data_IF_133412033930
#
_entry.id   IF_133412033930
#
_cell.length_a   1.000
_cell.length_b   1.000
_cell.length_c   1.000
_cell.angle_alpha   90.00
_cell.angle_beta   90.00
_cell.angle_gamma   90.00
#
_symmetry.space_group_name_H-M   'P 1'
#
loop_
_entity.id
_entity.type
_entity.pdbx_description
1 polymer ?
#
# COMPACT_ATOMS: atom_id res chain seq x y z
N UNK A 1 -11.04 -5.02 -1.97
CA UNK A 1 -12.40 -3.74 -2.54
C UNK A 1 -12.43 -4.27 -3.54
N UNK A 2 -11.81 -5.00 -4.73
CA UNK A 2 -13.17 -5.36 -6.22
C UNK A 2 -14.27 -6.65 -5.93
N UNK A 3 -13.77 -7.18 -4.73
CA UNK A 3 -14.78 -8.46 -4.86
C UNK A 3 -16.41 -7.61 -4.22
N UNK A 4 -15.61 -6.60 -2.90
CA UNK A 4 -17.01 -6.12 -2.76
C UNK A 4 -17.55 -5.11 -3.70
N UNK A 5 -17.23 -4.34 -4.56
CA UNK A 5 -17.73 -3.77 -5.66
C UNK A 5 -18.14 -4.87 -6.81
N UNK A 6 -17.98 -6.27 -7.02
CA UNK A 6 -18.17 -7.09 -7.57
C UNK A 6 -19.77 -7.75 -6.86
N UNK A 7 -19.72 -7.39 -5.62
CA UNK A 7 -20.77 -8.21 -4.96
C UNK A 7 -21.84 -7.20 -4.59
N UNK A 8 -21.58 -6.01 -5.24
CA UNK A 8 -22.52 -4.60 -4.87
C UNK A 8 -22.86 -4.41 -3.66
N UNK A 9 -21.51 -4.63 -2.51
CA UNK A 9 -21.34 -4.19 -1.41
C UNK A 9 -20.72 -2.68 -0.99
N UNK A 10 -20.06 -2.45 -2.33
CA UNK A 10 -19.30 -1.10 -2.40
C UNK A 10 -19.63 -0.44 -4.22
N UNK A 11 -21.29 0.64 -3.38
CA UNK A 11 -21.42 1.28 -4.64
C UNK A 11 -21.47 2.50 -5.03
N UNK A 12 -20.54 2.90 -4.53
CA UNK A 12 -19.68 4.30 -5.17
C UNK A 12 -18.85 4.35 -6.19
N UNK A 13 -18.73 3.11 -6.76
CA UNK A 13 -17.31 3.46 -7.79
C UNK A 13 -18.61 3.20 -8.76
N UNK A 14 -18.29 3.45 -10.29
CA UNK A 14 -18.67 3.34 -11.38
C UNK A 14 -17.36 2.13 -12.07
N UNK A 15 -17.22 1.67 -11.62
CA UNK A 15 -16.59 0.03 -12.55
C UNK A 15 -17.21 -0.90 -11.95
N UNK A 16 -16.81 -2.08 -12.82
CA UNK A 16 -17.85 -2.79 -13.05
C UNK A 16 -16.42 -4.18 -13.09
N UNK A 17 -16.44 -5.18 -12.28
CA UNK A 17 -15.94 -5.88 -11.78
C UNK A 17 -16.48 -7.41 -12.26
N UNK A 18 -16.48 -8.36 -13.07
CA UNK A 18 -16.52 -9.43 -13.44
C UNK A 18 -16.48 -10.60 -12.42
N UNK A 19 -15.03 -10.37 -12.33
CA UNK A 19 -13.82 -11.64 -11.76
C UNK A 19 -12.77 -10.77 -11.65
N UNK A 20 -12.19 -11.31 -10.39
CA UNK A 20 -11.24 -11.43 -9.93
C UNK A 20 -10.38 -12.58 -9.80
N UNK A 21 -8.95 -12.69 -10.40
CA UNK A 21 -8.06 -13.23 -11.06
C UNK A 21 -7.01 -13.31 -9.59
N UNK A 22 -6.83 -14.43 -8.88
CA UNK A 22 -6.08 -13.89 -7.98
C UNK A 22 -4.99 -15.06 -8.34
N UNK A 23 -2.89 -14.49 -8.42
CA UNK A 23 -1.76 -15.10 -8.35
C UNK A 23 -0.84 -15.03 -7.12
N UNK A 24 -0.78 -16.03 -6.83
CA UNK A 24 0.01 -15.80 -5.62
C UNK A 24 1.13 -17.65 -5.84
N UNK A 25 1.81 -17.44 -4.63
CA UNK A 25 3.39 -18.25 -5.13
C UNK A 25 2.44 -19.95 -5.01
N UNK A 26 1.59 -19.72 -4.37
CA UNK A 26 0.77 -21.44 -4.39
C UNK A 26 0.39 -21.38 -6.16
N UNK A 27 0.10 -20.44 -6.50
CA UNK A 27 -0.64 -20.25 -8.12
C UNK A 27 0.20 -21.52 -8.61
N UNK A 28 -0.36 -21.92 -9.93
CA UNK A 28 0.12 -22.92 -11.17
C UNK A 28 0.53 -21.75 -12.28
N UNK A 29 1.54 -22.92 -13.03
CA UNK A 29 1.78 -21.79 -14.24
C UNK A 29 0.71 -21.73 -15.39
N UNK A 30 -0.07 -22.66 -15.42
CA UNK A 30 -1.87 -22.99 -15.88
C UNK A 30 -2.94 -22.03 -15.97
N UNK A 31 -2.84 -21.48 -14.73
CA UNK A 31 -3.64 -20.39 -14.13
C UNK A 31 -2.74 -18.91 -14.51
N UNK A 32 -1.52 -18.67 -14.35
CA UNK A 32 -1.00 -17.50 -14.71
C UNK A 32 -1.17 -17.56 -16.45
N UNK A 33 -1.08 -18.59 -17.37
CA UNK A 33 -1.17 -18.75 -18.43
C UNK A 33 -2.77 -17.89 -19.06
N UNK A 34 -3.87 -18.70 -18.01
CA UNK A 34 -4.99 -18.66 -18.27
C UNK A 34 -5.74 -17.21 -18.03
N UNK A 35 -5.24 -16.86 -16.99
CA UNK A 35 -5.44 -15.21 -16.37
C UNK A 35 -4.81 -14.04 -17.14
N UNK A 36 -3.86 -14.43 -17.76
CA UNK A 36 -3.01 -13.52 -19.04
C UNK A 36 -4.03 -13.46 -20.32
N UNK A 37 -4.62 -14.49 -20.45
CA UNK A 37 -4.95 -14.35 -22.06
C UNK A 37 -6.56 -13.45 -21.78
N UNK A 38 -7.09 -13.77 -20.41
CA UNK A 38 -8.49 -12.82 -20.05
C UNK A 38 -8.19 -11.87 -19.63
N UNK A 39 -6.95 -10.96 -18.55
CA UNK A 39 -7.05 -10.14 -18.15
C UNK A 39 -7.53 -8.35 -19.14
N UNK A 40 -8.25 -7.66 -18.21
CA UNK A 40 -8.26 -6.82 -18.53
C UNK A 40 -7.56 -5.45 -17.73
N UNK A 41 -7.17 -6.06 -17.05
CA UNK A 41 -6.05 -4.74 -16.01
C UNK A 41 -5.56 -5.92 -14.95
N UNK A 42 -4.30 -5.69 -15.01
CA UNK A 42 -3.17 -6.50 -14.22
C UNK A 42 -2.88 -5.59 -13.10
N UNK A 43 -2.54 -6.01 -11.86
CA UNK A 43 -2.33 -5.41 -10.85
C UNK A 43 -1.12 -6.40 -10.33
N UNK A 44 0.17 -5.97 -10.84
CA UNK A 44 1.28 -6.75 -9.74
C UNK A 44 1.82 -6.58 -8.67
N UNK A 45 1.56 -6.43 -7.79
CA UNK A 45 1.95 -6.35 -6.49
C UNK A 45 2.95 -7.37 -5.60
N UNK A 46 3.58 -8.51 -6.48
CA UNK A 46 4.23 -8.84 -6.15
C UNK A 46 5.67 -8.89 -6.05
N UNK A 47 6.48 -9.26 -5.10
CA UNK A 47 7.82 -8.70 -4.32
C UNK A 47 8.47 -9.48 -3.10
N UNK A 48 9.05 -9.27 -3.46
CA UNK A 48 10.21 -9.65 -2.23
C UNK A 48 10.66 -8.32 -1.39
N UNK A 49 10.95 -8.57 -0.02
CA UNK A 49 11.04 -7.62 0.91
C UNK A 49 12.44 -7.86 1.52
N UNK A 50 12.45 -8.31 2.05
CA UNK A 50 13.00 -9.19 2.59
C UNK A 50 13.47 -10.62 2.98
N UNK A 51 14.14 -11.36 1.94
CA UNK A 51 14.99 -12.51 1.83
C UNK A 51 15.66 -13.01 2.45
N UNK A 52 16.26 -13.97 2.49
CA UNK A 52 17.70 -14.71 3.47
C UNK A 52 18.74 -13.73 2.66
N UNK A 53 18.69 -14.37 0.95
CA UNK A 53 20.04 -14.16 0.55
C UNK A 53 19.51 -13.03 -0.27
N UNK A 54 20.51 -11.82 -0.65
CA UNK A 54 20.42 -10.61 -1.50
C UNK A 54 19.80 -10.75 -2.59
N UNK A 55 20.52 -11.81 -3.53
CA UNK A 55 20.10 -12.29 -4.49
C UNK A 55 18.88 -12.83 -5.00
N UNK A 56 17.81 -12.66 -3.94
CA UNK A 56 16.76 -13.30 -4.46
C UNK A 56 15.62 -11.80 -4.24
N UNK A 57 16.06 -11.19 -4.04
CA UNK A 57 15.57 -9.39 -4.50
C UNK A 57 15.40 -9.57 -5.88
N UNK A 58 16.28 -9.63 -6.59
CA UNK A 58 16.55 -9.76 -7.92
C UNK A 58 15.68 -10.88 -8.49
N UNK A 59 15.80 -12.06 -8.39
CA UNK A 59 14.83 -13.43 -8.33
C UNK A 59 12.88 -13.15 -8.48
N UNK A 60 13.03 -12.34 -7.03
CA UNK A 60 11.84 -12.45 -6.86
C UNK A 60 11.15 -11.27 -7.57
N UNK A 61 11.86 -9.84 -7.79
CA UNK A 61 11.04 -8.91 -8.25
C UNK A 61 10.82 -8.90 -9.63
N UNK A 62 12.10 -9.01 -9.95
CA UNK A 62 12.53 -9.10 -11.46
C UNK A 62 12.06 -10.16 -12.52
N UNK A 63 12.22 -11.43 -11.86
CA UNK A 63 11.68 -12.94 -12.44
C UNK A 63 10.64 -12.94 -12.52
N UNK A 64 9.62 -12.91 -11.83
CA UNK A 64 8.34 -13.09 -11.84
C UNK A 64 7.52 -11.90 -12.79
N UNK A 65 8.32 -10.96 -12.35
CA UNK A 65 8.16 -9.71 -13.32
C UNK A 65 7.96 -10.23 -14.62
N UNK A 66 9.17 -10.32 -14.98
CA UNK A 66 9.25 -10.77 -16.34
C UNK A 66 8.69 -12.27 -17.27
N UNK A 67 7.99 -13.31 -16.61
CA UNK A 67 7.50 -14.32 -16.66
C UNK A 67 5.90 -13.59 -16.84
N UNK A 68 4.93 -13.17 -16.20
CA UNK A 68 3.98 -12.00 -16.27
C UNK A 68 3.57 -11.70 -17.68
N UNK A 69 4.79 -10.52 -18.04
CA UNK A 69 5.38 -9.96 -18.78
C UNK A 69 5.42 -10.46 -20.55
N UNK A 70 5.79 -11.39 -20.11
CA UNK A 70 5.91 -12.72 -21.27
C UNK A 70 4.89 -13.41 -21.49
N UNK A 71 4.36 -13.70 -20.56
CA UNK A 71 3.28 -14.51 -20.68
C UNK A 71 1.94 -13.43 -21.15
N UNK A 72 1.73 -12.25 -21.11
CA UNK A 72 0.66 -11.37 -21.42
C UNK A 72 1.17 -11.02 -23.13
N UNK A 73 2.48 -11.02 -23.93
CA UNK A 73 3.15 -11.11 -24.85
C UNK A 73 2.73 -12.22 -25.55
N UNK A 74 2.86 -13.31 -25.33
CA UNK A 74 2.48 -14.85 -25.79
C UNK A 74 1.20 -14.84 -25.98
N UNK A 75 0.21 -13.79 -25.62
CA UNK A 75 -1.38 -14.22 -25.92
C UNK A 75 -1.60 -12.94 -26.54
N UNK A 76 -0.38 -11.67 -26.75
CA UNK A 76 -1.07 -10.64 -27.76
C UNK A 76 -2.06 -9.58 -26.62
N UNK A 77 -2.14 -10.02 -25.13
CA UNK A 77 -2.31 -9.27 -24.62
C UNK A 77 -1.79 -7.92 -24.27
N UNK A 78 -2.62 -6.96 -24.33
CA UNK A 78 -2.26 -5.49 -23.76
C UNK A 78 -3.00 -4.44 -22.93
N UNK A 79 -3.63 -5.13 -22.33
CA UNK A 79 -4.32 -5.07 -21.01
C UNK A 79 -3.41 -3.57 -20.16
N UNK A 80 -3.85 -3.03 -19.67
CA UNK A 80 -3.05 -1.67 -18.25
C UNK A 80 -2.20 -2.80 -17.54
N UNK A 81 -1.24 -2.51 -17.32
CA UNK A 81 0.17 -3.09 -16.06
C UNK A 81 -0.25 -2.28 -15.27
N UNK A 82 0.05 -2.41 -13.65
CA UNK A 82 0.13 -1.89 -12.80
C UNK A 82 1.68 -2.34 -12.23
N UNK A 83 2.57 -1.70 -11.77
CA UNK A 83 3.46 -1.75 -11.23
C UNK A 83 3.67 -1.19 -9.95
N UNK A 84 3.67 -2.24 -8.38
CA UNK A 84 4.20 -2.14 -7.26
C UNK A 84 5.77 -1.68 -7.14
N UNK A 85 6.06 -0.81 -7.33
CA UNK A 85 7.59 -0.18 -6.98
C UNK A 85 7.58 0.30 -5.35
N UNK A 86 8.89 0.86 -5.28
CA UNK A 86 9.28 1.52 -4.27
C UNK A 86 10.02 2.79 -4.12
N UNK A 87 9.57 4.21 -3.79
CA UNK A 87 10.56 5.07 -3.57
C UNK A 87 11.88 4.72 -3.75
N UNK A 88 12.59 3.62 -2.62
CA UNK A 88 14.03 3.16 -2.84
C UNK A 88 14.26 2.89 -4.55
N UNK A 89 13.64 2.62 -5.47
CA UNK A 89 14.03 2.75 -6.62
C UNK A 89 14.50 4.12 -7.12
N UNK A 90 14.38 5.15 -6.70
CA UNK A 90 15.04 6.66 -6.77
C UNK A 90 16.54 6.42 -6.95
N UNK A 91 16.50 5.67 -5.93
CA UNK A 91 18.62 5.60 -5.72
C UNK A 91 19.25 6.38 -5.31
N UNK A 92 18.48 7.61 -4.62
CA UNK A 92 18.83 9.11 -3.88
C UNK A 92 19.15 8.69 -2.84
N UNK A 93 19.86 9.66 -2.18
CA UNK A 93 20.14 9.95 -0.60
C UNK A 93 20.52 8.57 0.47
N UNK A 94 19.74 8.47 1.28
CA UNK A 94 19.79 6.87 2.00
C UNK A 94 19.11 5.71 1.50
N UNK A 95 18.54 6.16 -0.03
CA UNK A 95 18.50 4.77 -0.69
C UNK A 95 19.29 4.24 -1.96
N UNK A 96 20.71 5.25 -2.00
CA UNK A 96 21.41 4.93 -2.81
C UNK A 96 22.60 3.56 -2.43
N UNK A 97 22.52 2.55 -3.63
CA UNK A 97 23.15 1.85 -3.86
C UNK A 97 22.69 0.63 -2.65
N UNK A 98 21.24 0.37 -2.18
CA UNK A 98 20.60 -0.55 -1.70
C UNK A 98 19.93 -1.59 -2.33
N UNK A 99 20.42 -3.29 -2.37
CA UNK A 99 19.85 -4.23 -3.28
C UNK A 99 18.44 -4.16 -3.88
N UNK A 100 17.38 -3.77 -2.79
CA UNK A 100 16.17 -3.46 -2.65
C UNK A 100 15.48 -2.71 -3.85
N UNK A 101 16.20 -1.48 -3.81
CA UNK A 101 16.09 -0.30 -4.44
C UNK A 101 16.67 -0.52 -5.86
N UNK A 102 17.51 -1.17 -6.30
CA UNK A 102 18.26 -1.51 -7.21
C UNK A 102 17.52 -2.57 -7.67
N UNK A 103 16.78 -3.86 -7.09
CA UNK A 103 15.65 -4.76 -7.87
C UNK A 103 14.69 -4.30 -7.88
N UNK A 104 13.98 -3.00 -7.75
CA UNK A 104 12.69 -2.49 -8.13
C UNK A 104 13.00 -1.52 -9.46
N UNK A 105 14.16 -1.06 -9.29
CA UNK A 105 14.54 -0.09 -10.39
C UNK A 105 14.47 -0.81 -11.66
N UNK A 106 15.23 -1.94 -11.89
CA UNK A 106 14.96 -2.86 -13.08
C UNK A 106 14.16 -3.45 -12.95
N UNK A 107 12.93 -3.58 -12.40
CA UNK A 107 11.52 -4.00 -12.52
C UNK A 107 10.52 -2.55 -13.05
N UNK A 108 11.14 -1.86 -12.67
CA UNK A 108 10.92 -0.68 -13.74
C UNK A 108 11.00 -0.07 -14.88
N UNK A 109 11.99 -0.33 -15.12
CA UNK A 109 12.58 -0.97 -16.51
C UNK A 109 12.20 -1.63 -17.63
N UNK A 110 11.95 -2.85 -17.12
CA UNK A 110 11.31 -3.87 -17.81
C UNK A 110 9.87 -3.63 -17.73
N UNK A 111 9.15 -3.29 -17.29
CA UNK A 111 7.60 -2.50 -17.51
C UNK A 111 7.95 -1.79 -18.65
N UNK A 112 8.94 -0.48 -18.25
CA UNK A 112 8.35 0.61 -19.13
C UNK A 112 8.88 -0.05 -20.95
N UNK A 113 10.29 -0.58 -20.57
CA UNK A 113 10.58 -1.58 -22.07
C UNK A 113 9.09 -2.69 -22.54
N UNK A 114 8.51 -3.25 -21.80
CA UNK A 114 7.36 -3.81 -22.38
C UNK A 114 6.67 -2.89 -23.07
N UNK A 115 5.75 -1.47 -22.12
CA UNK A 115 4.77 -0.85 -22.73
C UNK A 115 5.63 -0.26 -23.66
N UNK A 116 6.60 0.14 -24.53
CA UNK A 116 7.17 0.50 -25.29
C UNK A 116 7.03 -0.32 -26.77
N UNK A 117 7.38 -2.02 -26.61
CA UNK A 117 7.57 -2.84 -26.81
C UNK A 117 6.03 -3.13 -27.65
N UNK A 118 5.20 -2.84 -27.03
CA UNK A 118 3.96 -3.12 -27.40
C UNK A 118 2.82 -2.54 -27.32
N UNK A 119 2.87 -1.57 -26.91
CA UNK A 119 1.66 -0.13 -27.26
C UNK A 119 1.14 -0.60 -25.80
N UNK A 120 0.89 -1.02 -24.76
CA UNK A 120 -0.07 -1.58 -23.65
C UNK A 120 0.73 -0.26 -22.47
N UNK A 121 -0.64 -0.02 -21.90
CA UNK A 121 -0.24 1.17 -21.14
C UNK A 121 -0.20 0.71 -19.58
N UNK A 122 1.33 1.20 -19.17
CA UNK A 122 2.29 0.99 -18.25
C UNK A 122 1.95 1.79 -17.19
N UNK A 123 1.68 1.72 -15.83
CA UNK A 123 1.72 2.30 -14.50
C UNK A 123 2.56 2.19 -13.51
N UNK A 124 3.43 2.79 -13.39
CA UNK A 124 4.91 2.39 -12.23
C UNK A 124 4.45 3.46 -10.91
N UNK A 125 4.03 2.57 -9.73
CA UNK A 125 3.78 3.22 -8.72
C UNK A 125 5.34 3.31 -7.85
N UNK A 126 5.67 4.36 -7.15
CA UNK A 126 6.82 4.55 -6.42
C UNK A 126 6.40 4.63 -4.91
N UNK A 127 6.11 3.74 -4.19
CA UNK A 127 5.33 3.61 -3.20
C UNK A 127 6.00 4.09 -2.25
N UNK A 128 5.70 5.14 -1.17
CA UNK A 128 6.94 5.47 -0.24
C UNK A 128 6.11 4.37 1.30
N UNK A 129 6.59 4.82 2.29
CA UNK A 129 5.78 3.81 3.61
C UNK A 129 4.36 3.64 3.89
N UNK A 130 3.69 2.38 3.27
CA UNK A 130 2.41 1.99 3.12
C UNK A 130 2.15 1.49 4.46
N UNK A 131 1.07 2.36 5.30
CA UNK A 131 0.51 1.80 6.77
C UNK A 131 -0.83 1.58 6.72
N UNK A 132 -1.70 0.44 7.30
CA UNK A 132 -2.96 0.33 7.77
C UNK A 132 -3.01 -0.87 8.67
N UNK A 133 -4.57 -1.15 8.36
CA UNK A 133 -5.26 -2.20 8.82
C UNK A 133 -4.19 -3.85 8.74
N UNK A 134 -4.25 -4.46 9.73
CA UNK A 134 -3.86 -5.83 9.54
C UNK A 134 -2.33 -6.16 9.16
N UNK A 135 -1.76 -4.64 8.80
CA UNK A 135 -0.28 -4.90 8.37
C UNK A 135 0.08 -5.89 9.38
N UNK A 136 1.01 -6.77 8.89
CA UNK A 136 1.94 -7.52 9.48
C UNK A 136 2.86 -6.91 10.31
N UNK A 137 2.63 -6.89 12.41
CA UNK A 137 3.66 -5.82 13.05
C UNK A 137 5.16 -6.80 12.69
N UNK A 138 6.32 -6.43 13.02
CA UNK A 138 7.38 -6.61 13.34
C UNK A 138 8.05 -7.42 11.85
N UNK A 139 7.27 -6.46 11.19
CA UNK A 139 8.33 -7.24 9.82
C UNK A 139 8.28 -5.52 9.03
N UNK A 140 7.99 -4.97 8.12
CA UNK A 140 8.31 -3.88 7.20
C UNK A 140 7.70 -2.42 7.55
N UNK A 141 6.90 -2.74 8.35
CA UNK A 141 6.02 -1.22 9.22
C UNK A 141 6.39 -1.33 10.21
N UNK A 142 7.11 -0.04 10.54
CA UNK A 142 7.29 0.44 11.96
C UNK A 142 5.60 1.58 12.17
N UNK A 143 4.59 1.14 11.35
CA UNK A 143 3.23 1.99 11.85
C UNK A 143 2.54 0.79 12.69
N UNK A 144 3.00 -0.30 11.87
CA UNK A 144 2.33 -1.35 12.18
C UNK A 144 2.64 -2.11 13.69
N UNK A 145 3.87 -1.87 13.89
CA UNK A 145 4.75 -2.57 14.90
C UNK A 145 4.27 -1.11 16.17
N UNK A 146 4.07 -0.32 16.13
CA UNK A 146 3.80 0.52 16.55
C UNK A 146 2.37 0.76 17.78
N UNK A 147 1.52 0.13 16.80
CA UNK A 147 -0.19 0.40 16.52
C UNK A 147 -0.30 -1.45 17.39
N UNK A 148 0.19 -2.50 16.94
CA UNK A 148 0.75 -4.01 17.87
C UNK A 148 1.31 -3.97 18.87
N UNK A 149 2.20 -2.87 19.24
CA UNK A 149 2.89 -2.95 20.36
C UNK A 149 2.10 -2.32 21.99
N UNK A 150 1.54 -0.85 21.11
CA UNK A 150 1.18 0.08 22.01
C UNK A 150 -0.44 -0.36 22.16
N UNK A 151 -1.28 -1.41 21.51
CA UNK A 151 -2.40 -1.79 21.97
C UNK A 151 -2.24 -3.53 22.56
N UNK A 152 -1.36 -4.03 22.83
CA UNK A 152 -0.63 -5.13 23.38
C UNK A 152 0.08 -4.45 24.80
N UNK A 153 0.15 -3.36 25.30
CA UNK A 153 1.01 -2.95 26.08
C UNK A 153 2.62 -3.80 26.38
N UNK A 154 3.04 -3.96 25.03
CA UNK A 154 4.48 -4.81 24.49
C UNK A 154 5.24 -3.23 24.63
N UNK A 155 6.83 -3.38 25.06
CA UNK A 155 7.21 -2.05 24.46
C UNK A 155 8.13 -1.91 23.49
N UNK A 156 7.76 -0.04 23.20
CA UNK A 156 8.34 0.17 21.86
C UNK A 156 9.56 0.95 21.86
N UNK A 157 10.56 0.24 20.90
CA UNK A 157 11.23 1.11 21.02
C UNK A 157 11.87 2.03 19.10
N UNK A 158 12.19 2.84 20.15
CA UNK A 158 12.53 4.02 18.70
C UNK A 158 14.07 4.86 19.18
N UNK A 159 15.03 4.57 18.34
CA UNK A 159 16.28 4.82 18.11
C UNK A 159 16.34 5.83 18.00
N UNK A 160 15.66 6.77 16.73
CA UNK A 160 15.72 8.11 16.71
C UNK A 160 14.59 8.39 16.31
N UNK A 161 13.53 9.18 17.88
CA UNK A 161 12.23 9.98 17.17
C UNK A 161 12.44 11.19 16.56
N UNK A 162 13.42 11.56 15.54
CA UNK A 162 13.42 12.54 14.79
C UNK A 162 13.40 12.29 13.36
N UNK A 163 13.59 10.94 13.31
CA UNK A 163 13.10 10.35 11.79
C UNK A 163 11.84 10.73 11.14
N UNK A 164 11.90 11.59 9.85
CA UNK A 164 10.38 12.12 9.66
C UNK A 164 10.50 10.79 8.20
N UNK A 165 9.13 10.25 8.12
CA UNK A 165 8.90 9.05 7.58
C UNK A 165 7.72 9.81 6.33
N UNK A 166 7.70 9.68 5.25
CA UNK A 166 6.73 9.69 4.04
C UNK A 166 5.80 8.58 4.71
N UNK A 167 4.19 8.94 4.68
CA UNK A 167 3.71 8.02 4.72
C UNK A 167 2.25 7.58 3.90
N UNK A 168 1.97 6.47 3.26
CA UNK A 168 0.64 6.58 2.52
C UNK A 168 -0.66 5.48 2.92
N UNK A 169 -1.22 6.05 3.82
CA UNK A 169 -2.45 4.95 3.88
C UNK A 169 -2.90 3.88 3.32
N UNK A 170 -3.25 3.06 3.83
CA UNK A 170 -3.55 1.84 2.77
C UNK A 170 -5.08 2.22 1.63
N UNK A 171 -6.10 2.88 2.03
CA UNK A 171 -7.69 3.22 2.15
C UNK A 171 -7.11 3.94 0.78
N UNK A 172 -6.48 5.03 1.18
CA UNK A 172 -5.86 5.94 -0.09
C UNK A 172 -5.27 5.56 -1.62
N UNK A 173 -4.39 4.31 -1.07
CA UNK A 173 -3.69 4.23 -2.11
C UNK A 173 -4.57 2.89 -3.05
N UNK A 174 -5.74 2.07 -2.30
CA UNK A 174 -6.87 1.30 -2.70
C UNK A 174 -7.98 2.23 -3.91
N UNK A 175 -8.04 3.61 -3.21
CA UNK A 175 -8.70 4.68 -4.11
C UNK A 175 -7.98 5.07 -5.48
N UNK A 176 -6.78 4.99 -5.44
CA UNK A 176 -6.07 5.40 -6.08
C UNK A 176 -5.79 4.23 -7.85
N UNK A 177 -5.85 2.81 -7.13
CA UNK A 177 -5.85 1.72 -7.88
C UNK A 177 -7.37 1.55 -8.53
N UNK A 178 -8.33 2.22 -7.81
CA UNK A 178 -10.00 1.59 -8.76
C UNK A 178 -9.83 3.10 -9.63
N UNK A 179 -9.38 4.32 -9.18
CA UNK A 179 -9.50 5.55 -10.02
C UNK A 179 -8.66 4.44 -11.71
N UNK A 180 -7.31 4.15 -11.39
CA UNK A 180 -6.48 3.36 -12.63
C UNK A 180 -7.60 2.65 -13.34
N UNK A 181 -8.52 1.78 -12.83
CA UNK A 181 -9.08 1.05 -13.78
C UNK A 181 -9.69 1.69 -14.81
N UNK A 182 -10.62 2.91 -14.13
CA UNK A 182 -11.14 3.84 -15.08
C UNK A 182 -10.26 4.94 -15.96
N UNK A 183 -8.95 4.89 -15.92
CA UNK A 183 -8.06 5.48 -16.61
C UNK A 183 -7.62 7.19 -15.95
N UNK A 184 -8.39 7.12 -14.67
CA UNK A 184 -8.10 8.30 -13.89
C UNK A 184 -6.75 8.22 -12.82
N UNK A 185 -5.93 7.80 -12.84
CA UNK A 185 -4.64 7.68 -12.24
C UNK A 185 -4.24 9.01 -12.62
N UNK A 186 -3.28 9.53 -11.63
CA UNK A 186 -2.08 10.35 -11.44
C UNK A 186 -1.08 10.19 -11.86
N UNK A 187 -0.33 11.28 -12.50
CA UNK A 187 0.52 10.71 -13.23
C UNK A 187 1.88 11.70 -12.75
N UNK A 188 2.93 11.47 -12.50
CA UNK A 188 4.44 12.36 -11.93
C UNK A 188 5.50 11.84 -12.43
N UNK A 189 6.28 12.95 -12.56
CA UNK A 189 7.87 12.79 -12.66
C UNK A 189 8.86 13.15 -11.16
N UNK A 190 9.67 12.58 -10.74
CA UNK A 190 10.28 12.47 -9.51
C UNK A 190 11.47 13.34 -9.85
N UNK A 191 11.78 14.27 -8.79
CA UNK A 191 12.98 15.31 -8.23
C UNK A 191 13.50 14.86 -7.05
N UNK A 192 14.91 14.09 -6.92
CA UNK A 192 15.14 13.08 -6.23
C UNK A 192 13.78 12.44 -5.57
N UNK A 193 13.26 12.42 -4.52
CA UNK A 193 12.36 11.36 -3.92
C UNK A 193 10.94 12.07 -4.43
N UNK A 194 10.71 13.17 -4.16
CA UNK A 194 9.59 14.01 -4.46
C UNK A 194 8.83 13.42 -5.88
N UNK A 195 7.50 13.10 -5.67
CA UNK A 195 7.26 13.08 -6.93
C UNK A 195 6.17 14.67 -7.24
N UNK A 196 6.39 15.17 -8.60
CA UNK A 196 5.89 16.62 -9.23
C UNK A 196 4.99 15.70 -10.44
N UNK A 197 3.39 16.38 -10.33
CA UNK A 197 2.29 16.37 -11.22
C UNK A 197 3.01 16.48 -12.83
N UNK A 198 2.34 15.44 -13.33
CA UNK A 198 3.16 15.78 -14.86
C UNK A 198 1.92 15.48 -15.77
N UNK A 199 1.94 15.53 -16.90
CA UNK A 199 0.91 14.92 -17.80
C UNK A 199 1.34 13.40 -18.41
N UNK A 200 0.08 12.75 -18.59
CA UNK A 200 -0.49 11.46 -18.82
C UNK A 200 0.33 11.09 -20.16
N UNK A 201 0.18 12.03 -20.78
CA UNK A 201 1.11 11.79 -21.79
C UNK A 201 2.81 11.97 -22.36
N UNK A 202 3.09 12.36 -21.35
CA UNK A 202 4.61 12.46 -21.23
C UNK A 202 4.97 11.55 -21.00
N UNK A 203 6.12 11.03 -21.80
CA UNK A 203 7.27 9.60 -22.21
C UNK A 203 7.85 9.72 -20.37
N UNK A 204 8.04 8.15 -20.19
CA UNK A 204 8.49 7.74 -18.87
C UNK A 204 7.88 8.41 -17.59
N UNK A 205 6.71 8.93 -17.82
CA UNK A 205 5.84 9.16 -16.56
C UNK A 205 5.57 8.17 -15.28
N UNK A 206 5.88 8.28 -13.86
CA UNK A 206 5.29 7.65 -12.97
C UNK A 206 3.96 7.75 -12.30
N UNK A 207 3.37 6.79 -11.98
CA UNK A 207 2.03 7.26 -11.40
C UNK A 207 2.52 7.52 -9.62
N UNK A 208 1.49 8.43 -8.81
CA UNK A 208 1.45 8.40 -7.29
C UNK A 208 0.10 8.37 -6.94
N UNK A 209 0.18 8.64 -5.45
CA UNK A 209 -0.98 8.42 -4.70
C UNK A 209 -1.10 9.87 -4.40
N UNK A 210 -2.00 10.89 -4.53
CA UNK A 210 -1.77 12.13 -4.15
C UNK A 210 -1.83 12.67 -2.95
N UNK A 211 -2.42 11.84 -1.71
CA UNK A 211 -2.50 11.73 -0.63
C UNK A 211 -1.57 11.01 0.31
N UNK A 212 -0.62 12.03 0.82
CA UNK A 212 0.86 11.44 1.58
C UNK A 212 0.59 12.15 2.73
N UNK A 213 1.14 11.68 3.60
CA UNK A 213 1.51 12.03 5.56
C UNK A 213 3.13 12.54 5.55
N UNK A 214 3.59 13.48 6.09
CA UNK A 214 5.05 13.04 6.69
C UNK A 214 4.79 13.56 8.65
N UNK A 215 5.33 12.69 9.21
CA UNK A 215 5.25 13.12 10.50
C UNK A 215 7.04 11.95 11.09
N UNK A 216 7.26 12.75 12.10
CA UNK A 216 8.37 11.82 12.68
C UNK A 216 8.37 10.58 13.22
N UNK A 217 8.99 9.45 14.09
CA UNK A 217 8.71 8.49 14.23
C UNK A 217 8.32 8.99 15.99
N UNK A 218 8.45 9.97 16.54
CA UNK A 218 7.89 10.74 17.78
C UNK A 218 6.76 10.77 17.37
N UNK A 219 6.30 11.95 16.75
CA UNK A 219 4.92 12.20 16.55
C UNK A 219 3.94 10.79 16.46
N UNK A 220 4.80 9.87 15.83
CA UNK A 220 3.55 9.12 15.37
C UNK A 220 3.17 7.95 16.58
N UNK A 221 4.09 7.49 17.44
CA UNK A 221 4.05 7.15 18.87
C UNK A 221 3.27 7.81 19.80
N UNK A 222 3.43 9.68 19.69
CA UNK A 222 2.91 10.33 20.72
C UNK A 222 1.05 10.43 20.46
N UNK A 223 0.59 10.30 19.32
CA UNK A 223 -0.67 10.20 18.21
C UNK A 223 -1.20 9.37 19.09
N UNK A 224 -0.53 7.73 18.61
CA UNK A 224 -0.78 6.52 19.30
C UNK A 224 -1.12 6.34 20.58
N UNK A 225 0.00 6.61 21.19
CA UNK A 225 -0.17 6.94 23.40
C UNK A 225 -1.65 7.93 23.59
N UNK A 226 -1.56 9.06 23.03
CA UNK A 226 -3.37 9.68 22.83
C UNK A 226 -4.09 9.19 22.50
N UNK A 227 -4.19 8.12 21.93
CA UNK A 227 -5.43 7.35 21.33
C UNK A 227 -5.99 5.92 22.54
N UNK A 228 -4.64 5.32 22.64
CA UNK A 228 -4.82 4.25 23.90
C UNK A 228 -5.39 4.81 25.01
N UNK A 229 -4.88 6.17 25.31
CA UNK A 229 -5.73 6.70 26.71
C UNK A 229 -7.02 7.14 26.70
N UNK A 230 -7.87 7.51 26.13
CA UNK A 230 -9.06 7.44 25.41
C UNK A 230 -9.95 6.72 26.21
N UNK A 231 -9.96 5.22 26.64
CA UNK A 231 -10.76 4.50 27.18
C UNK A 231 -10.51 5.11 28.84
N UNK A 232 -9.46 5.35 29.02
CA UNK A 232 -9.53 5.83 30.78
C UNK A 232 -9.62 7.60 30.82
N UNK A 233 -9.83 8.30 30.02
CA UNK A 233 -10.66 9.93 30.34
C UNK A 233 -11.48 10.08 29.31
N UNK A 234 -12.28 8.81 28.80
CA UNK A 234 -13.51 9.21 28.16
C UNK A 234 -13.65 10.41 26.93
N UNK A 235 -12.49 10.57 26.70
CA UNK A 235 -12.27 11.72 25.86
C UNK A 235 -12.32 11.30 24.48
N UNK A 236 -12.66 11.57 23.49
CA UNK A 236 -12.14 11.02 21.83
C UNK A 236 -11.17 12.35 21.47
N UNK A 237 -10.28 11.81 21.22
CA UNK A 237 -8.93 12.75 20.52
C UNK A 237 -9.94 13.59 19.22
N UNK A 238 -8.94 14.58 18.86
CA UNK A 238 -9.44 15.28 17.70
C UNK A 238 -9.19 14.45 16.27
N UNK A 239 -9.66 13.98 15.44
CA UNK A 239 -9.66 13.17 14.59
C UNK A 239 -10.15 13.87 13.18
N UNK A 240 -9.66 14.46 13.18
CA UNK A 240 -10.35 15.70 11.07
C UNK A 240 -10.65 14.29 10.38
N UNK A 241 -11.69 14.76 9.42
CA UNK A 241 -11.17 13.70 8.36
C UNK A 241 -10.13 13.85 7.40
N UNK A 242 -9.75 12.60 6.67
CA UNK A 242 -8.58 12.68 6.05
C UNK A 242 -7.26 12.94 6.79
N UNK A 243 -7.49 13.01 7.70
CA UNK A 243 -6.34 13.50 8.92
C UNK A 243 -5.13 12.04 9.19
N UNK A 244 -4.17 12.42 9.14
CA UNK A 244 -3.11 11.08 9.95
C UNK A 244 -3.70 10.90 11.08
N UNK A 245 -3.68 11.15 12.13
CA UNK A 245 -4.81 11.05 13.06
C UNK A 245 -5.40 10.20 13.09
N UNK A 246 -6.56 10.25 12.45
CA UNK A 246 -7.87 9.11 12.06
C UNK A 246 -7.39 8.27 11.45
N UNK A 247 -6.36 8.40 10.49
CA UNK A 247 -5.60 7.16 9.65
C UNK A 247 -5.18 6.07 10.72
N UNK A 248 -4.19 6.74 11.61
CA UNK A 248 -3.45 5.60 12.36
C UNK A 248 -4.38 5.52 13.86
N UNK A 249 -5.57 5.97 14.14
CA UNK A 249 -6.63 5.51 14.88
C UNK A 249 -7.49 4.60 14.16
N UNK A 250 -7.60 4.42 12.89
CA UNK A 250 -8.44 3.12 12.50
C UNK A 250 -7.45 2.16 12.08
N UNK A 251 -6.09 2.25 11.86
CA UNK A 251 -4.98 1.17 11.99
C UNK A 251 -4.71 1.06 13.78
N UNK A 252 -4.66 1.47 14.58
CA UNK A 252 -4.66 0.93 16.02
C UNK A 252 -5.27 0.28 16.23
N UNK A 253 -6.82 0.21 15.57
CA UNK A 253 -8.47 -0.66 16.41
C UNK A 253 -8.01 -2.06 15.47
N UNK A 254 -6.99 -1.91 14.54
CA UNK A 254 -7.45 -3.74 14.21
C UNK A 254 -6.37 -4.06 15.14
N UNK A 255 -5.26 -3.44 15.68
CA UNK A 255 -4.81 -4.80 16.82
C UNK A 255 -4.98 -4.62 18.15
N UNK A 256 -6.13 -4.02 18.17
CA UNK A 256 -6.71 -4.20 19.74
C UNK A 256 -7.30 -5.31 20.14
N UNK A 257 -6.51 -6.17 20.69
CA UNK A 257 -7.65 -7.71 21.47
C UNK A 257 -8.94 -6.90 22.17
N UNK A 258 -9.70 -8.40 22.01
CA UNK A 258 -11.19 -7.93 21.93
C UNK A 258 -11.55 -7.52 23.32
N UNK A 259 -11.17 -8.14 24.47
CA UNK A 259 -11.35 -7.54 25.62
C UNK A 259 -10.89 -6.10 25.75
N UNK A 260 -10.13 -5.32 24.92
CA UNK A 260 -9.62 -4.32 25.26
C UNK A 260 -10.75 -3.05 24.01
N UNK A 261 -11.33 -4.11 22.95
CA UNK A 261 -12.00 -3.18 22.03
C UNK A 261 -12.84 -2.64 22.30
N UNK A 262 -14.14 -3.70 23.64
CA UNK A 262 -15.51 -3.40 24.37
C UNK A 262 -15.15 -3.05 25.69
N UNK A 263 -15.97 -2.14 25.91
CA UNK A 263 -15.83 -2.11 27.58
C UNK A 263 -17.45 -1.79 28.04
N UNK A 264 -17.67 -2.27 29.06
CA UNK A 264 -19.14 -2.04 29.65
C UNK A 264 -19.06 -0.70 30.33
N UNK A 265 -20.44 0.08 29.72
CA UNK A 265 -21.01 0.88 30.25
C UNK A 265 -21.40 0.68 31.59
N UNK A 266 -21.27 1.18 32.58
CA UNK A 266 -21.92 1.75 34.03
C UNK A 266 -23.24 1.76 33.47
N UNK A 267 -24.31 1.69 33.73
CA UNK A 267 -26.04 1.91 33.85
C UNK A 267 -26.07 2.45 34.66
N UNK A 268 -26.63 3.46 35.68
CA UNK A 268 -27.25 4.37 36.34
C UNK A 268 -28.30 4.82 36.32
N UNK A 269 -29.36 3.81 36.83
CA UNK A 269 -30.77 4.01 37.22
C UNK A 269 -31.46 4.60 38.29
N UNK A 270 -31.97 5.98 37.81
CA UNK A 270 -32.60 6.47 39.03
C UNK A 270 -34.12 6.52 38.31
N UNK A 271 -34.90 7.53 39.98
CA UNK A 271 -36.58 7.63 39.38
C UNK A 271 -36.76 8.49 38.12
N UNK A 272 -35.82 8.97 37.25
CA UNK A 272 -35.96 9.84 35.92
C UNK A 272 -35.74 9.15 35.01
N UNK A 273 -35.33 7.81 34.95
CA UNK A 273 -35.00 7.15 33.88
C UNK A 273 -33.60 6.78 34.10
N UNK A 274 -33.27 5.79 33.12
CA UNK A 274 -32.05 5.16 32.67
C UNK A 274 -31.11 5.47 31.16
#
# INVERSE_FOLDING_TARGET
>A
MLNNIREGKARNYQVEVEEVMEYDIDSTPEELDGYCREADFVFNLAGVNRPENPDDFLKGNFGFASTLLDTLKKHGNRCPVMLSSSIQATLTGRYAGHPYGESKKAGEELFFSYGKETGAKVLVYRFPNLFGKWCRPNYNSAVATFCNNIANDLPIQVNDPSVELELLYIDDLVEEMIAALSGNEHHCRYEGVTPIEAPSDEAGTYCHVPETHKATLGDIVAMLEEVKAQPATLTMPAIPAGSLKKKLYSTYLSYLPKDKAVFDLKMNVDNRGS
#
